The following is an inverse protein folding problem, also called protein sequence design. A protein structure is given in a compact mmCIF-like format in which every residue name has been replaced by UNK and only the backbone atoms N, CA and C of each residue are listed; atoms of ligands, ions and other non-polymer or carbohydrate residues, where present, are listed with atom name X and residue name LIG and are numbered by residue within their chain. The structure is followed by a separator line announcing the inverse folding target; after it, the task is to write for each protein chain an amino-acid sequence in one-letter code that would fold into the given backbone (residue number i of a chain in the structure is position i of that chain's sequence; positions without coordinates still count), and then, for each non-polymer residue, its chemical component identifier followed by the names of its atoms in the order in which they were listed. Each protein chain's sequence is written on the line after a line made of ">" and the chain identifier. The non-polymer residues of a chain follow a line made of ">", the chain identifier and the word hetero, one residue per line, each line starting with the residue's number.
data_IF_407166992466
#
_entry.id   IF_407166992466
#
_cell.length_a   1.000
_cell.length_b   1.000
_cell.length_c   1.000
_cell.angle_alpha   90.00
_cell.angle_beta   90.00
_cell.angle_gamma   90.00
#
_symmetry.space_group_name_H-M   'P 1'
#
loop_
_entity.id
_entity.type
_entity.pdbx_description
1 polymer ?
#
# COMPACT_ATOMS: atom_id res chain seq x y z
N UNK A 1 21.20 -15.03 -3.01
CA UNK A 1 19.99 -15.34 -4.38
C UNK A 1 18.91 -15.45 -4.05
N UNK A 2 18.39 -16.21 -3.19
CA UNK A 2 17.09 -16.79 -2.36
C UNK A 2 16.19 -15.99 -2.06
N UNK A 3 16.86 -14.98 -1.04
CA UNK A 3 16.34 -14.06 -0.18
C UNK A 3 15.67 -12.46 -1.49
N UNK A 4 16.44 -12.49 -2.41
CA UNK A 4 15.93 -11.01 -3.56
C UNK A 4 14.84 -12.37 -4.04
N UNK A 5 15.02 -13.33 -4.78
CA UNK A 5 14.06 -13.77 -5.55
C UNK A 5 12.05 -14.30 -4.31
N UNK A 6 12.90 -14.49 -3.38
CA UNK A 6 11.69 -14.31 -2.27
C UNK A 6 10.83 -13.01 -2.21
N UNK A 7 11.49 -11.94 -2.11
CA UNK A 7 11.25 -10.35 -1.89
C UNK A 7 10.65 -9.62 -3.02
N UNK A 8 11.02 -10.29 -4.12
CA UNK A 8 10.23 -10.30 -5.58
C UNK A 8 8.98 -10.67 -5.37
N UNK A 9 9.11 -11.93 -5.11
CA UNK A 9 7.56 -12.53 -5.47
C UNK A 9 6.73 -11.81 -3.96
N UNK A 10 7.20 -12.05 -3.11
CA UNK A 10 6.16 -11.33 -2.09
C UNK A 10 5.82 -10.04 -2.39
N UNK A 11 6.39 -9.13 -2.99
CA UNK A 11 6.40 -7.56 -3.40
C UNK A 11 5.42 -7.61 -4.83
N UNK A 12 5.43 -8.58 -5.77
CA UNK A 12 4.40 -8.84 -6.70
C UNK A 12 3.07 -9.46 -6.34
N UNK A 13 2.82 -10.27 -5.43
CA UNK A 13 1.86 -11.27 -4.48
C UNK A 13 1.22 -9.82 -4.07
N UNK A 14 1.68 -9.13 -2.88
CA UNK A 14 1.40 -7.62 -2.21
C UNK A 14 0.89 -6.49 -3.37
N UNK A 15 1.28 -6.38 -4.74
CA UNK A 15 0.99 -5.21 -5.78
C UNK A 15 -0.07 -5.70 -6.36
N UNK A 16 0.04 -7.30 -6.42
CA UNK A 16 -1.68 -7.65 -7.29
C UNK A 16 -2.86 -7.73 -6.54
N UNK A 17 -2.61 -8.08 -5.25
CA UNK A 17 -3.82 -7.84 -3.77
C UNK A 17 -3.99 -6.30 -3.90
N UNK A 18 -3.22 -5.47 -3.96
CA UNK A 18 -3.16 -4.44 -3.78
C UNK A 18 -4.11 -3.49 -4.61
N UNK A 19 -3.84 -4.13 -6.03
CA UNK A 19 -4.56 -4.07 -7.03
C UNK A 19 -5.83 -4.48 -7.35
N UNK A 20 -6.13 -5.30 -6.50
CA UNK A 20 -7.58 -6.67 -6.81
C UNK A 20 -8.24 -5.56 -5.76
N UNK A 21 -7.97 -5.11 -4.91
CA UNK A 21 -8.36 -3.90 -3.62
C UNK A 21 -9.03 -2.69 -4.76
N UNK A 22 -8.26 -2.05 -5.12
CA UNK A 22 -8.39 -1.20 -6.27
C UNK A 22 -9.36 -1.44 -7.08
N UNK A 23 -9.84 -2.89 -7.55
CA UNK A 23 -10.88 -2.92 -8.43
C UNK A 23 -12.01 -3.32 -8.25
N UNK A 24 -11.91 -3.81 -6.96
CA UNK A 24 -13.13 -3.97 -6.23
C UNK A 24 -13.85 -2.66 -5.60
N UNK A 25 -12.66 -1.39 -5.73
CA UNK A 25 -14.06 -0.35 -5.61
C UNK A 25 -14.71 -0.29 -6.64
N UNK A 26 -14.28 -0.50 -8.09
CA UNK A 26 -14.45 -0.07 -9.34
C UNK A 26 -15.58 -0.74 -9.44
N UNK A 27 -15.49 -2.08 -9.46
CA UNK A 27 -16.54 -2.75 -9.42
C UNK A 27 -17.50 -2.94 -8.13
N UNK A 28 -17.66 -2.46 -7.09
CA UNK A 28 -18.64 -1.65 -6.58
C UNK A 28 -19.20 -0.79 -7.07
N UNK A 29 -18.77 0.30 -7.65
CA UNK A 29 -19.32 1.32 -7.81
C UNK A 29 -20.06 0.78 -8.76
N UNK A 30 -19.82 0.79 -10.15
CA UNK A 30 -20.56 -0.16 -11.49
C UNK A 30 -21.52 -1.11 -10.86
N UNK A 31 -21.88 -1.75 -9.62
CA UNK A 31 -22.70 -2.80 -8.97
C UNK A 31 -23.22 -1.82 -7.93
N UNK A 32 -23.49 -0.81 -7.49
CA UNK A 32 -24.09 0.27 -6.22
C UNK A 32 -24.86 0.86 -6.93
N UNK A 33 -26.10 0.84 -6.90
CA UNK A 33 -26.66 3.37 -7.55
C UNK A 33 -26.39 3.83 -7.10
N UNK A 34 -25.71 4.82 -7.41
CA UNK A 34 -24.85 6.17 -6.77
C UNK A 34 -25.40 6.48 -5.64
N UNK A 35 -26.72 6.75 -5.79
CA UNK A 35 -27.02 8.02 -5.05
C UNK A 35 -27.61 7.17 -3.19
N UNK A 36 -27.72 5.80 -2.97
CA UNK A 36 -27.31 5.77 -1.97
C UNK A 36 -26.72 5.42 -1.02
N UNK A 37 -25.59 4.93 -1.16
CA UNK A 37 -24.30 4.65 -0.25
C UNK A 37 -24.16 5.81 0.52
N UNK A 38 -24.48 7.35 1.27
CA UNK A 38 -23.96 7.86 2.07
C UNK A 38 -22.84 7.18 2.80
N UNK A 39 -21.06 7.97 3.16
CA UNK A 39 -21.39 9.17 3.21
C UNK A 39 -20.41 9.36 2.43
N UNK A 40 -19.60 9.17 1.54
CA UNK A 40 -18.24 9.20 0.63
C UNK A 40 -18.76 10.09 -0.57
N UNK A 41 -17.97 11.50 -0.86
CA UNK A 41 -18.49 11.92 -2.56
C UNK A 41 -17.78 11.39 -3.11
N UNK A 42 -18.32 11.11 -4.75
CA UNK A 42 -17.82 10.39 -5.60
C UNK A 42 -16.12 11.08 -5.83
N UNK A 43 -15.83 12.20 -5.47
CA UNK A 43 -14.24 12.69 -5.66
C UNK A 43 -14.01 11.88 -4.97
N UNK A 44 -13.97 11.98 -3.30
CA UNK A 44 -13.51 10.64 -2.25
C UNK A 44 -13.08 9.90 -2.74
N UNK A 45 -14.21 9.00 -3.29
CA UNK A 45 -14.11 7.53 -3.53
C UNK A 45 -13.19 7.73 -4.78
N UNK A 46 -12.99 7.89 -6.18
CA UNK A 46 -12.32 7.19 -6.89
C UNK A 46 -11.09 8.13 -6.49
N UNK A 47 -10.55 8.88 -6.14
CA UNK A 47 -9.57 9.69 -4.82
C UNK A 47 -8.41 8.28 -4.47
N UNK A 48 -9.09 7.90 -3.65
CA UNK A 48 -9.00 6.34 -2.55
C UNK A 48 -8.56 5.00 -3.31
N UNK A 49 -9.53 4.88 -4.34
CA UNK A 49 -9.50 4.06 -5.31
C UNK A 49 -8.00 4.38 -6.31
N UNK A 50 -7.83 5.43 -6.84
CA UNK A 50 -6.71 5.73 -7.41
C UNK A 50 -5.12 6.13 -6.65
N UNK A 51 -5.15 6.06 -5.57
CA UNK A 51 -4.14 5.95 -4.68
C UNK A 51 -3.55 4.57 -4.12
N UNK A 52 -4.73 3.39 -4.16
CA UNK A 52 -4.61 2.09 -3.67
C UNK A 52 -3.70 1.90 -5.32
N UNK A 53 -4.43 1.55 -6.51
CA UNK A 53 -3.89 1.33 -7.54
C UNK A 53 -2.66 1.82 -7.68
N UNK A 54 -2.21 3.52 -7.60
CA UNK A 54 -0.72 4.05 -7.63
C UNK A 54 0.30 3.46 -6.56
N UNK A 55 -0.58 3.11 -5.19
CA UNK A 55 0.54 2.54 -4.66
C UNK A 55 0.67 0.89 -4.93
N UNK A 56 0.01 -0.08 -5.42
CA UNK A 56 0.13 -1.27 -6.21
C UNK A 56 0.81 -1.24 -7.33
N UNK A 57 1.06 -0.08 -7.85
CA UNK A 57 2.06 -0.07 -8.93
C UNK A 57 3.42 0.13 -8.33
N UNK A 58 3.30 1.03 -7.67
CA UNK A 58 4.97 1.46 -7.16
C UNK A 58 5.60 0.23 -6.34
N UNK A 59 4.66 -0.59 -5.95
CA UNK A 59 4.72 -2.17 -5.01
C UNK A 59 5.43 -2.86 -5.97
N UNK A 60 4.69 -3.06 -7.51
CA UNK A 60 5.58 -3.91 -8.63
C UNK A 60 6.67 -3.37 -9.05
N UNK A 61 6.76 -1.86 -9.42
CA UNK A 61 7.94 -1.26 -9.91
C UNK A 61 9.34 -1.49 -9.31
N UNK A 62 8.81 -1.41 -7.45
CA UNK A 62 10.02 -1.61 -6.49
C UNK A 62 10.28 -2.80 -6.66
N UNK A 63 9.44 -3.62 -6.49
CA UNK A 63 9.75 -5.55 -6.57
C UNK A 63 10.78 -5.59 -7.99
N UNK A 64 10.43 -5.46 -8.94
CA UNK A 64 10.80 -5.71 -10.07
C UNK A 64 12.61 -4.57 -9.99
N UNK A 65 12.74 -3.65 -9.18
CA UNK A 65 13.68 -2.89 -9.17
C UNK A 65 15.20 -3.44 -8.81
N UNK A 66 16.29 -3.02 -9.84
CA UNK A 66 17.56 -3.69 -9.64
C UNK A 66 18.27 -2.97 -8.96
N UNK A 67 18.21 -2.08 -8.30
CA UNK A 67 18.97 -1.29 -7.38
C UNK A 67 18.43 -1.38 -5.67
N UNK A 68 19.42 -1.96 -5.03
CA UNK A 68 19.24 -2.89 -4.07
C UNK A 68 18.49 -1.57 -2.70
N UNK A 69 19.57 -0.38 -2.99
CA UNK A 69 19.01 0.66 -1.93
C UNK A 69 17.65 1.32 -2.04
N UNK A 70 17.66 1.66 -3.23
CA UNK A 70 16.02 2.75 -3.14
C UNK A 70 14.68 1.30 -3.08
N UNK A 71 15.60 0.36 -3.15
CA UNK A 71 13.91 -0.17 -3.25
C UNK A 71 14.09 -0.76 -1.31
N UNK A 72 15.49 -0.85 -1.12
CA UNK A 72 15.29 -1.34 0.78
C UNK A 72 14.76 -0.61 1.61
N UNK A 73 14.28 1.03 0.98
CA UNK A 73 14.41 2.13 1.48
C UNK A 73 12.53 2.15 1.14
N UNK A 74 12.38 2.17 -0.05
CA UNK A 74 11.25 2.85 -1.08
C UNK A 74 10.17 1.31 -0.53
N UNK A 75 10.26 0.28 -0.39
CA UNK A 75 9.31 -0.86 -0.44
C UNK A 75 8.82 -0.93 1.30
N UNK A 76 9.45 -0.75 2.17
CA UNK A 76 8.98 -0.42 3.65
C UNK A 76 7.96 0.87 3.45
N UNK A 77 8.49 1.73 2.98
CA UNK A 77 7.96 3.47 2.93
C UNK A 77 6.11 2.97 2.19
N UNK A 78 6.32 2.19 1.57
CA UNK A 78 4.54 1.82 0.56
C UNK A 78 4.27 0.73 1.14
N UNK A 79 4.82 -0.31 1.44
CA UNK A 79 4.34 -1.16 2.77
C UNK A 79 2.98 -0.59 3.83
N UNK A 80 4.26 0.11 4.43
CA UNK A 80 3.79 1.04 5.44
C UNK A 80 2.45 1.80 5.29
N UNK A 81 2.57 2.56 4.20
CA UNK A 81 1.55 3.75 3.65
C UNK A 81 0.33 2.38 3.56
N UNK A 82 0.50 1.66 3.16
CA UNK A 82 -1.00 0.32 3.10
C UNK A 82 -1.45 -0.08 4.07
N UNK A 83 -0.61 -0.36 5.62
CA UNK A 83 -0.59 -0.84 6.39
C UNK A 83 -1.11 0.09 7.09
N UNK A 84 -1.12 1.25 7.51
CA UNK A 84 -1.35 2.54 8.21
C UNK A 84 -2.98 3.09 7.48
N UNK A 85 -2.56 3.32 6.39
CA UNK A 85 -4.49 2.94 5.83
C UNK A 85 -5.07 2.38 6.10
N UNK A 86 -4.53 0.44 5.73
CA UNK A 86 -5.60 -0.26 5.91
C UNK A 86 -5.94 -0.66 7.71
N UNK A 87 -5.17 -0.03 8.42
CA UNK A 87 -5.06 -0.02 10.30
C UNK A 87 -6.29 1.04 10.69
N UNK A 88 -6.15 2.35 9.62
CA UNK A 88 -7.59 3.31 9.60
C UNK A 88 -9.09 2.92 8.86
N UNK A 89 -8.51 2.39 8.03
CA UNK A 89 -9.98 1.57 7.83
C UNK A 89 -10.65 0.87 8.35
N UNK A 90 -10.02 -0.25 9.01
CA UNK A 90 -10.31 -1.64 9.94
C UNK A 90 -10.99 -1.18 11.14
N UNK A 91 -10.44 0.15 11.79
CA UNK A 91 -10.98 0.50 12.76
C UNK A 91 -12.52 0.94 12.68
N UNK A 92 -13.09 1.35 11.61
CA UNK A 92 -14.12 1.38 10.60
C UNK A 92 -15.37 0.20 10.39
N UNK A 93 -14.75 -1.51 10.96
CA UNK A 93 -14.56 -2.36 10.38
C UNK A 93 -15.27 -2.70 9.19
N UNK A 94 -14.51 -2.05 8.52
CA UNK A 94 -14.34 -1.97 6.56
C UNK A 94 -13.84 -3.61 6.53
N UNK A 95 -14.47 -4.32 5.54
CA UNK A 95 -13.79 -5.41 4.50
C UNK A 95 -12.39 -4.77 3.93
N UNK A 96 -13.10 -3.52 3.44
CA UNK A 96 -11.39 -2.94 3.26
C UNK A 96 -10.20 -2.92 3.55
N UNK A 97 -10.83 -2.54 4.80
CA UNK A 97 -9.41 -1.89 6.21
C UNK A 97 -8.65 -3.70 6.30
N UNK A 98 -9.43 -4.58 6.36
CA UNK A 98 -9.04 -6.18 6.55
C UNK A 98 -8.09 -6.59 5.24
N UNK A 99 -8.11 -6.09 3.81
CA UNK A 99 -7.55 -6.40 2.92
C UNK A 99 -6.04 -5.64 2.60
N UNK A 100 -6.54 -4.26 2.89
CA UNK A 100 -5.67 -3.34 2.65
C UNK A 100 -4.15 -3.92 4.05
N UNK A 101 -4.49 -4.24 5.12
CA UNK A 101 -3.88 -4.90 6.22
C UNK A 101 -2.84 -6.00 5.84
N UNK A 102 -3.33 -6.91 4.66
CA UNK A 102 -3.32 -8.08 4.49
C UNK A 102 -1.85 -7.96 3.51
N UNK A 103 -2.33 -6.87 2.63
CA UNK A 103 -1.42 -6.82 1.56
C UNK A 103 -0.30 -5.96 2.39
N UNK A 104 -0.50 -5.33 2.95
CA UNK A 104 0.46 -4.47 3.62
C UNK A 104 1.26 -5.16 4.25
N UNK A 105 1.12 -6.02 5.15
CA UNK A 105 1.93 -6.94 6.07
C UNK A 105 2.57 -7.76 5.12
N UNK A 106 2.19 -8.22 3.66
CA UNK A 106 2.73 -9.02 2.70
C UNK A 106 4.00 -8.04 1.96
N UNK A 107 3.60 -7.11 1.79
CA UNK A 107 4.76 -5.92 1.62
C UNK A 107 5.69 -5.65 2.36
N UNK A 108 5.32 -5.95 3.79
CA UNK A 108 6.42 -5.24 4.64
C UNK A 108 7.39 -6.79 4.88
N UNK A 109 6.52 -8.02 4.68
CA UNK A 109 7.77 -9.29 4.83
C UNK A 109 8.81 -9.16 3.85
N UNK A 110 8.21 -8.84 2.51
CA UNK A 110 8.79 -8.40 1.31
C UNK A 110 10.01 -7.33 1.72
N UNK A 111 9.94 -6.42 2.27
CA UNK A 111 11.13 -5.38 2.74
C UNK A 111 11.80 -6.06 3.33
N UNK A 112 11.56 -6.74 4.41
CA UNK A 112 12.36 -7.58 5.95
C UNK A 112 13.48 -8.15 5.22
N UNK A 113 12.62 -9.11 3.82
CA UNK A 113 13.61 -10.39 3.22
C UNK A 113 14.59 -9.73 1.88
N UNK A 114 14.24 -8.09 2.23
CA UNK A 114 15.11 -7.20 0.97
C UNK A 114 16.04 -6.48 2.08
N UNK A 115 15.74 -6.19 3.35
CA UNK A 115 16.90 -5.85 4.16
C UNK A 115 17.64 -6.76 4.90
N UNK A 116 17.59 -8.10 4.77
CA UNK A 116 18.34 -8.90 5.59
C UNK A 116 19.58 -9.49 4.64
N UNK A 117 20.14 -8.87 3.14
CA UNK A 117 20.85 -8.51 2.76
C UNK A 117 21.85 -8.47 3.15
N UNK A 118 21.93 -7.22 3.73
CA UNK A 118 23.57 -6.09 4.27
C UNK A 118 22.49 -5.65 5.75
N UNK A 119 23.38 -5.54 6.76
CA UNK A 119 23.18 -4.71 8.01
C UNK A 119 22.91 -3.31 7.61
N UNK A 120 23.08 -2.50 6.59
CA UNK A 120 23.29 -1.12 6.30
C UNK A 120 22.03 -0.94 5.82
N UNK A 121 21.20 -2.21 5.11
CA UNK A 121 20.04 -2.03 4.52
C UNK A 121 18.94 -2.36 5.72
N UNK A 122 19.20 -2.47 6.27
CA UNK A 122 18.20 -2.55 8.19
C UNK A 122 17.71 -1.00 8.11
N UNK A 123 18.87 -0.14 8.08
CA UNK A 123 18.56 1.48 8.52
C UNK A 123 17.59 2.00 7.18
N UNK A 124 17.89 1.35 6.21
CA UNK A 124 17.41 2.53 5.11
C UNK A 124 15.39 1.79 5.11
N UNK A 125 15.53 0.53 5.53
CA UNK A 125 14.23 -0.07 5.84
C UNK A 125 13.11 0.33 7.22
N UNK A 126 14.06 1.41 8.14
CA UNK A 126 13.18 1.51 9.23
C UNK A 126 13.60 2.83 8.48
N UNK A 127 14.48 3.74 8.00
CA UNK A 127 13.89 4.64 7.72
C UNK A 127 12.78 4.89 6.32
N UNK A 128 12.41 4.28 5.82
CA UNK A 128 11.58 3.79 4.80
C UNK A 128 10.23 4.04 5.43
N UNK A 129 10.09 3.04 6.52
CA UNK A 129 8.74 2.79 7.63
C UNK A 129 8.66 4.03 8.18
N UNK A 130 9.34 4.79 9.43
CA UNK A 130 9.28 5.88 9.43
C UNK A 130 8.87 7.09 8.54
N UNK A 131 9.25 7.19 7.11
CA UNK A 131 8.79 8.20 6.45
C UNK A 131 7.40 7.63 5.80
N UNK A 132 6.82 6.58 6.01
CA UNK A 132 5.65 6.35 5.83
C UNK A 132 4.48 6.90 6.58
N UNK A 133 4.51 7.34 8.15
CA UNK A 133 3.58 8.29 8.77
C UNK A 133 3.41 9.58 8.10
N UNK A 134 4.91 10.72 7.60
CA UNK A 134 4.28 11.89 7.38
C UNK A 134 3.93 11.61 5.78
N UNK A 135 4.01 10.59 5.09
CA UNK A 135 3.43 10.37 3.88
C UNK A 135 1.83 10.12 3.89
N UNK A 136 1.50 9.15 4.66
CA UNK A 136 0.42 8.49 4.84
C UNK A 136 -0.69 9.96 6.13
N UNK A 137 -0.21 10.78 6.76
CA UNK A 137 -0.74 11.93 7.31
C UNK A 137 -1.16 13.07 5.80
N UNK A 138 0.07 13.16 5.02
CA UNK A 138 -0.12 14.43 3.80
C UNK A 138 -0.83 13.76 3.02
N UNK A 139 -1.08 12.28 2.53
CA UNK A 139 -2.21 11.65 1.78
C UNK A 139 -3.83 12.06 2.47
N UNK A 140 -3.70 11.82 4.08
CA UNK A 140 -5.25 12.11 4.64
C UNK A 140 -5.01 13.77 4.54
N UNK A 141 -4.53 14.15 4.81
CA UNK A 141 -4.90 15.77 4.68
C UNK A 141 -5.56 16.41 3.23
N UNK A 142 -4.82 15.20 2.01
CA UNK A 142 -5.46 15.87 0.48
C UNK A 142 -6.69 14.99 0.77
N UNK A 143 -7.35 14.17 1.21
CA UNK A 143 -8.73 13.50 1.10
C UNK A 143 -9.42 14.66 2.01
N UNK A 144 -8.79 15.39 3.02
CA UNK A 144 -10.13 16.32 4.19
C UNK A 144 -10.34 17.21 2.76
N UNK A 145 -9.34 17.72 2.36
CA UNK A 145 -9.85 19.12 0.94
C UNK A 145 -10.49 18.42 0.26
N UNK A 146 -10.83 17.24 -0.22
CA UNK A 146 -11.86 17.19 -1.02
C UNK A 146 -12.97 16.78 -0.71
N UNK A 147 -13.39 16.62 0.62
CA UNK A 147 -14.51 16.85 0.98
C UNK A 147 -14.90 18.09 1.32
#
# INVERSE_FOLDING_TARGET
>A
MTARRISIALGLVAAVSTLAVAAGYVVRWLRVPVYREPPISQPEYFFIAGVIAVLALMEAMLALRRSDSLRVLAMPAVAGIIVVTGFSAAMGFDEVGYWLLFTGAVGLLAAVFAATETPRHVIHALLGLISALPLAVALGLVQRLLR
#
